data_IF_692164142353
#
_entry.id   IF_692164142353
#
_cell.length_a   1.000
_cell.length_b   1.000
_cell.length_c   1.000
_cell.angle_alpha   90.00
_cell.angle_beta   90.00
_cell.angle_gamma   90.00
#
_symmetry.space_group_name_H-M   'P 1'
#
loop_
_entity.id
_entity.type
_entity.pdbx_description
1 polymer ?
#
# COMPACT_ATOMS: atom_id res chain seq x y z
N UNK A 1 30.47 17.01 52.08
CA UNK A 1 29.88 16.92 51.45
C UNK A 1 31.39 18.09 50.76
N UNK A 2 32.09 18.24 49.70
CA UNK A 2 32.28 19.06 48.42
C UNK A 2 31.12 19.75 47.51
N UNK A 3 31.45 20.92 47.32
CA UNK A 3 30.62 21.78 46.54
C UNK A 3 30.98 21.12 44.66
N UNK A 4 29.47 21.00 44.16
CA UNK A 4 29.87 20.10 42.81
C UNK A 4 29.82 21.33 42.13
N UNK A 5 31.51 21.77 41.12
CA UNK A 5 31.88 22.47 39.98
C UNK A 5 30.86 22.59 39.27
N UNK A 6 31.00 23.66 38.62
CA UNK A 6 30.59 24.46 37.54
C UNK A 6 31.51 23.74 35.96
N UNK A 7 31.25 22.84 35.21
CA UNK A 7 31.57 22.26 34.34
C UNK A 7 30.75 21.56 32.68
N UNK A 8 29.21 22.36 32.92
CA UNK A 8 28.32 22.24 32.44
C UNK A 8 28.08 23.46 31.05
N UNK A 9 28.42 24.69 31.10
CA UNK A 9 28.62 25.81 30.33
C UNK A 9 29.16 25.84 29.05
N UNK A 10 30.20 24.97 29.08
CA UNK A 10 31.44 24.91 27.46
C UNK A 10 31.13 23.87 26.51
N UNK A 11 29.47 23.43 26.63
CA UNK A 11 29.24 22.62 25.58
C UNK A 11 28.26 23.23 24.49
N UNK A 12 27.72 24.54 24.81
CA UNK A 12 26.46 24.89 23.62
C UNK A 12 27.35 26.30 23.27
N UNK A 13 28.25 26.07 22.72
CA UNK A 13 28.98 27.04 21.56
C UNK A 13 30.30 25.98 20.53
N UNK A 14 29.37 25.57 19.80
CA UNK A 14 30.12 25.40 18.39
C UNK A 14 29.05 25.40 17.45
N UNK A 15 29.14 26.18 16.41
CA UNK A 15 28.73 26.46 15.52
C UNK A 15 28.37 25.07 14.49
N UNK A 16 27.50 24.30 14.59
CA UNK A 16 27.28 23.35 13.00
C UNK A 16 27.52 23.62 11.84
N UNK A 17 28.62 24.32 11.30
CA UNK A 17 29.26 24.90 10.02
C UNK A 17 29.19 23.35 9.25
N UNK A 18 28.86 22.99 7.75
CA UNK A 18 28.85 22.34 6.99
C UNK A 18 27.89 20.88 6.98
N UNK A 19 26.41 21.15 7.36
CA UNK A 19 25.88 20.55 6.28
C UNK A 19 25.01 20.88 5.39
N UNK A 20 25.43 21.14 3.93
CA UNK A 20 24.79 21.85 3.45
C UNK A 20 23.87 20.76 3.05
N UNK A 21 22.27 21.57 2.81
CA UNK A 21 21.04 21.10 2.48
C UNK A 21 21.37 20.28 1.23
N UNK A 22 20.22 19.13 0.80
CA UNK A 22 20.77 18.91 -0.34
C UNK A 22 20.22 19.88 -1.09
N UNK A 23 20.73 20.17 -2.31
CA UNK A 23 20.17 21.28 -3.39
C UNK A 23 18.49 20.02 -3.58
N UNK A 24 17.50 20.95 -3.94
CA UNK A 24 16.44 20.74 -4.64
C UNK A 24 16.80 20.16 -5.94
N UNK A 25 16.27 19.05 -6.09
CA UNK A 25 16.78 18.16 -7.36
C UNK A 25 15.88 18.87 -8.40
N UNK A 26 17.67 18.93 -9.38
CA UNK A 26 17.16 20.04 -10.79
C UNK A 26 15.60 19.49 -11.30
N UNK A 27 15.24 20.37 -11.44
CA UNK A 27 14.06 19.69 -12.90
C UNK A 27 14.16 19.26 -13.62
N UNK A 28 15.78 19.11 -14.40
CA UNK A 28 16.12 17.94 -15.75
C UNK A 28 15.85 17.00 -15.50
N UNK A 29 16.01 16.60 -14.55
CA UNK A 29 16.15 15.00 -14.53
C UNK A 29 14.50 13.84 -13.66
N UNK A 30 13.34 14.47 -14.74
CA UNK A 30 12.16 13.83 -14.78
C UNK A 30 12.12 12.97 -16.02
N UNK A 31 11.53 11.55 -16.24
CA UNK A 31 11.29 11.18 -17.39
C UNK A 31 10.34 11.62 -18.42
N UNK A 32 10.58 11.72 -19.78
CA UNK A 32 9.68 12.78 -20.65
C UNK A 32 7.99 12.26 -20.71
N UNK A 33 7.12 12.59 -20.96
CA UNK A 33 5.91 11.90 -20.78
C UNK A 33 5.36 10.70 -21.83
N UNK A 34 6.51 10.53 -23.34
CA UNK A 34 6.71 9.43 -23.86
C UNK A 34 6.84 8.09 -23.37
N UNK A 35 7.89 8.41 -22.34
CA UNK A 35 8.64 7.12 -21.19
C UNK A 35 7.98 6.55 -20.44
N UNK A 36 6.62 8.08 -19.48
CA UNK A 36 5.83 7.55 -18.36
C UNK A 36 4.52 6.64 -19.56
N UNK A 37 4.54 7.14 -20.70
CA UNK A 37 3.10 6.52 -20.96
C UNK A 37 3.78 5.08 -21.74
N UNK A 38 5.01 4.90 -21.91
CA UNK A 38 5.14 3.34 -22.12
C UNK A 38 5.46 2.55 -21.32
N UNK A 39 6.62 3.16 -20.24
CA UNK A 39 6.10 2.70 -18.99
C UNK A 39 4.70 1.90 -18.26
N UNK A 40 3.73 2.88 -18.34
CA UNK A 40 2.42 2.10 -17.93
C UNK A 40 1.74 1.52 -18.97
N UNK A 41 1.93 1.34 -20.43
CA UNK A 41 1.60 0.41 -21.38
C UNK A 41 1.98 -0.99 -21.12
N UNK A 42 3.55 -0.89 -20.69
CA UNK A 42 3.76 -2.39 -20.81
C UNK A 42 3.73 -3.11 -19.48
N UNK A 43 3.49 -2.05 -18.49
CA UNK A 43 2.44 -2.36 -17.07
C UNK A 43 1.32 -3.31 -17.44
N UNK A 44 0.35 -2.63 -18.17
CA UNK A 44 -0.72 -2.77 -18.89
C UNK A 44 -0.86 -4.08 -19.61
N UNK A 45 0.13 -4.27 -20.32
CA UNK A 45 0.45 -5.44 -21.17
C UNK A 45 0.88 -6.61 -20.57
N UNK A 46 1.92 -6.18 -19.90
CA UNK A 46 2.38 -7.28 -18.84
C UNK A 46 0.83 -8.46 -17.80
N UNK A 47 -0.09 -7.50 -17.31
CA UNK A 47 -1.13 -7.81 -16.94
C UNK A 47 -1.80 -8.38 -17.45
N UNK A 48 -1.95 -8.19 -19.17
CA UNK A 48 -2.66 -9.16 -19.96
C UNK A 48 -2.11 -10.82 -20.56
N UNK A 49 -1.12 -10.60 -20.27
CA UNK A 49 -0.13 -11.15 -21.11
C UNK A 49 0.01 -12.53 -19.84
N UNK A 50 -0.10 -12.01 -18.52
CA UNK A 50 0.69 -12.58 -17.29
C UNK A 50 2.14 -12.97 -17.23
N UNK A 51 2.69 -12.12 -17.53
CA UNK A 51 4.40 -12.17 -18.03
C UNK A 51 5.26 -11.26 -16.98
N UNK A 52 5.72 -10.81 -15.62
CA UNK A 52 6.52 -10.02 -15.53
C UNK A 52 7.58 -9.07 -16.46
N UNK A 53 7.61 -7.71 -16.43
CA UNK A 53 8.32 -7.32 -17.48
C UNK A 53 9.67 -7.29 -16.88
N UNK A 54 10.83 -6.90 -16.90
CA UNK A 54 12.01 -6.38 -16.78
C UNK A 54 11.57 -5.22 -15.18
N UNK A 55 12.30 -4.60 -14.14
CA UNK A 55 12.08 -3.59 -13.40
C UNK A 55 12.22 -2.71 -14.50
N UNK A 56 11.70 -1.25 -13.73
CA UNK A 56 11.33 0.01 -14.13
C UNK A 56 13.22 0.82 -14.14
N UNK A 57 12.71 0.77 -12.62
CA UNK A 57 14.42 1.27 -12.20
C UNK A 57 15.34 0.97 -12.49
N UNK A 58 15.60 -0.22 -13.72
CA UNK A 58 16.67 -0.80 -14.22
C UNK A 58 16.96 -0.23 -15.35
N UNK A 59 15.96 0.12 -16.20
CA UNK A 59 15.69 0.37 -17.61
C UNK A 59 15.71 2.24 -17.32
N UNK A 60 14.85 2.90 -16.49
CA UNK A 60 15.48 4.14 -16.10
C UNK A 60 16.19 4.55 -14.71
N UNK A 61 17.21 4.32 -14.43
CA UNK A 61 17.98 4.33 -12.87
C UNK A 61 17.47 5.92 -12.61
N UNK A 62 17.63 6.94 -12.99
CA UNK A 62 16.74 8.03 -12.65
C UNK A 62 15.59 8.25 -12.39
N UNK A 63 14.91 7.54 -12.36
CA UNK A 63 13.91 7.39 -12.18
C UNK A 63 13.43 7.99 -10.66
N UNK A 64 12.09 8.98 -10.17
CA UNK A 64 11.70 9.54 -9.22
C UNK A 64 10.15 8.86 -8.88
N UNK A 65 10.26 9.23 -6.94
CA UNK A 65 9.07 8.51 -6.97
C UNK A 65 7.63 9.35 -7.70
N UNK A 66 7.80 11.05 -7.85
CA UNK A 66 6.78 11.71 -9.04
C UNK A 66 6.76 10.93 -10.09
N UNK A 67 7.67 10.12 -10.96
CA UNK A 67 7.79 10.11 -12.16
C UNK A 67 6.86 8.70 -11.90
N UNK A 68 7.36 8.01 -11.12
CA UNK A 68 6.31 6.47 -10.67
C UNK A 68 4.97 6.56 -10.43
N UNK A 69 4.62 8.02 -9.71
CA UNK A 69 3.25 7.74 -9.41
C UNK A 69 2.50 8.66 -10.56
N UNK A 70 3.30 9.01 -11.75
CA UNK A 70 2.57 9.67 -13.05
C UNK A 70 2.86 8.23 -14.43
N UNK A 71 3.56 7.12 -13.85
CA UNK A 71 3.46 6.25 -14.24
C UNK A 71 1.78 5.19 -14.00
N UNK A 72 1.92 5.23 -12.54
CA UNK A 72 0.48 4.69 -11.96
C UNK A 72 -0.95 5.13 -12.40
N UNK A 73 -0.20 6.53 -12.90
CA UNK A 73 -1.65 7.40 -12.91
C UNK A 73 -2.13 7.50 -15.01
N UNK A 74 -0.80 7.12 -15.95
CA UNK A 74 -1.01 6.75 -16.81
C UNK A 74 -1.92 5.33 -17.40
N UNK A 75 -0.98 4.18 -16.34
CA UNK A 75 -1.66 3.02 -16.08
C UNK A 75 -3.43 2.73 -15.86
N UNK A 76 -3.35 4.03 -14.88
CA UNK A 76 -5.01 3.99 -14.02
C UNK A 76 -5.64 4.75 -15.68
N UNK A 77 -5.03 5.36 -16.33
CA UNK A 77 -6.26 6.06 -17.32
C UNK A 77 -6.57 5.00 -18.58
N UNK A 78 -5.37 4.11 -18.70
CA UNK A 78 -5.81 2.88 -19.66
C UNK A 78 -6.98 1.93 -19.16
N UNK A 79 -7.11 1.98 -17.67
CA UNK A 79 -7.98 1.20 -16.90
C UNK A 79 -9.29 1.56 -17.21
N UNK A 80 -9.27 2.46 -16.78
CA UNK A 80 -10.53 4.08 -17.36
C UNK A 80 -11.13 3.75 -18.64
N UNK A 81 -10.19 3.93 -19.50
CA UNK A 81 -10.51 3.52 -20.70
C UNK A 81 -10.99 2.26 -21.06
N UNK A 82 -10.90 1.23 -20.42
CA UNK A 82 -11.59 -0.09 -20.67
C UNK A 82 -12.38 -0.71 -19.77
N UNK A 83 -13.65 1.14 -19.45
CA UNK A 83 -14.33 0.91 -18.48
C UNK A 83 -14.58 0.48 -17.32
N UNK A 84 -13.46 0.37 -16.56
CA UNK A 84 -13.48 0.11 -15.49
C UNK A 84 -13.44 1.39 -14.13
N UNK A 85 -14.07 1.05 -13.19
CA UNK A 85 -14.41 1.98 -12.37
C UNK A 85 -13.53 1.97 -11.07
N UNK A 86 -13.21 3.62 -10.45
CA UNK A 86 -12.47 3.22 -9.26
C UNK A 86 -13.11 3.13 -8.22
N UNK A 87 -12.98 2.58 -7.07
CA UNK A 87 -13.75 1.86 -5.94
C UNK A 87 -13.17 2.04 -4.64
N UNK A 88 -12.11 2.60 -4.75
CA UNK A 88 -11.24 3.31 -3.81
C UNK A 88 -9.98 3.38 -3.72
N UNK A 89 -9.16 2.80 -2.53
CA UNK A 89 -7.34 3.19 -2.90
C UNK A 89 -7.00 1.99 -1.17
N UNK A 90 -5.51 2.01 -2.09
CA UNK A 90 -5.47 0.85 -0.80
C UNK A 90 -3.68 1.58 -0.43
N UNK A 91 -3.48 1.19 0.83
CA UNK A 91 -2.36 1.75 1.25
C UNK A 91 -1.16 0.86 1.65
N UNK A 92 0.10 0.91 0.93
CA UNK A 92 0.96 -0.03 1.24
C UNK A 92 2.30 0.88 2.11
N UNK A 93 2.96 -0.61 2.32
CA UNK A 93 4.69 -0.21 2.86
C UNK A 93 4.28 0.77 4.73
N UNK A 94 2.93 0.72 5.65
CA UNK A 94 2.23 0.81 6.48
C UNK A 94 3.29 0.25 7.57
N UNK A 95 4.42 -0.26 7.66
CA UNK A 95 4.97 -0.75 9.00
C UNK A 95 6.79 -0.18 8.54
N UNK A 96 7.20 0.07 9.82
CA UNK A 96 8.16 0.64 9.81
C UNK A 96 9.32 -0.09 9.29
N UNK A 97 9.75 -1.52 9.32
CA UNK A 97 10.18 -2.55 8.46
C UNK A 97 10.50 -2.43 7.24
N UNK A 98 9.18 -2.39 6.86
CA UNK A 98 8.60 -2.38 5.01
C UNK A 98 8.99 -1.00 4.86
N UNK A 99 9.02 0.13 5.09
CA UNK A 99 9.87 1.60 5.05
C UNK A 99 10.88 1.01 5.25
N UNK A 100 11.79 0.88 5.80
CA UNK A 100 13.55 0.73 6.12
C UNK A 100 14.06 -0.30 4.73
N UNK A 101 13.23 -1.02 4.71
CA UNK A 101 13.63 -2.49 3.49
C UNK A 101 13.34 -1.59 2.24
N UNK A 102 12.18 -0.68 1.93
CA UNK A 102 12.17 -0.30 0.83
C UNK A 102 13.11 0.85 0.53
N UNK A 103 13.50 1.41 1.54
CA UNK A 103 14.41 2.95 1.52
C UNK A 103 13.43 3.82 1.37
N UNK A 104 12.13 3.68 1.51
CA UNK A 104 11.44 4.76 1.99
C UNK A 104 11.42 5.62 2.93
N UNK A 105 10.95 6.67 3.40
CA UNK A 105 10.43 7.43 4.53
C UNK A 105 8.59 7.69 4.80
N UNK A 106 7.85 7.23 4.10
CA UNK A 106 6.36 7.61 3.83
C UNK A 106 5.95 6.09 3.18
N UNK A 107 4.42 5.96 3.33
CA UNK A 107 3.64 5.15 3.07
C UNK A 107 4.15 5.60 1.10
N UNK A 108 3.11 4.00 0.83
CA UNK A 108 2.82 4.36 -1.00
C UNK A 108 0.82 4.17 -0.84
N UNK A 109 0.90 4.29 -2.29
CA UNK A 109 -0.99 3.82 -2.42
C UNK A 109 -1.29 3.42 -4.09
N UNK A 110 -2.13 3.16 -4.10
CA UNK A 110 -2.51 2.46 -5.67
C UNK A 110 -4.07 2.45 -5.20
N UNK A 111 -4.91 2.46 -6.67
CA UNK A 111 -6.03 2.47 -6.92
C UNK A 111 -6.71 1.08 -6.91
N UNK A 112 -8.01 1.17 -6.04
CA UNK A 112 -8.92 -0.32 -6.22
C UNK A 112 -9.79 -0.06 -7.77
N UNK A 113 -9.94 -1.15 -8.25
CA UNK A 113 -11.04 -0.76 -9.47
C UNK A 113 -11.96 -1.97 -9.45
N UNK A 114 -13.59 -1.98 -9.78
CA UNK A 114 -14.51 -2.57 -9.41
C UNK A 114 -14.09 -3.77 -10.18
N UNK A 115 -13.59 -4.37 -11.22
CA UNK A 115 -12.85 -6.22 -11.38
C UNK A 115 -11.99 -6.08 -10.15
N UNK A 116 -11.25 -5.89 -9.57
CA UNK A 116 -10.66 -6.35 -8.06
C UNK A 116 -11.40 -6.98 -6.93
N UNK A 117 -13.13 -6.42 -7.12
CA UNK A 117 -13.55 -6.99 -5.79
C UNK A 117 -13.80 -8.08 -6.14
N UNK A 118 -13.72 -9.31 -4.73
CA UNK A 118 -13.95 -10.76 -4.73
C UNK A 118 -15.18 -10.77 -3.49
N UNK A 119 -15.84 -11.69 -3.12
CA UNK A 119 -16.78 -11.88 -2.34
C UNK A 119 -16.03 -12.91 -1.04
N UNK A 120 -16.51 -13.03 0.15
CA UNK A 120 -16.02 -14.17 1.08
C UNK A 120 -16.21 -15.54 0.52
N UNK A 121 -15.08 -16.07 0.76
CA UNK A 121 -15.37 -17.80 -0.08
C UNK A 121 -15.68 -17.55 -1.32
N UNK A 122 -15.27 -16.92 -2.09
CA UNK A 122 -14.84 -16.93 -2.98
C UNK A 122 -13.73 -17.70 -3.85
N UNK A 123 -14.27 -18.23 -5.14
CA UNK A 123 -13.28 -19.29 -6.10
C UNK A 123 -12.38 -18.21 -6.79
N UNK A 124 -11.01 -18.14 -6.71
CA UNK A 124 -10.14 -16.84 -7.30
C UNK A 124 -10.03 -17.34 -8.19
N UNK A 125 -9.45 -17.27 -9.84
CA UNK A 125 -9.18 -17.85 -10.81
C UNK A 125 -7.58 -17.77 -11.07
N UNK A 126 -6.61 -18.74 -10.13
CA UNK A 126 -5.30 -17.83 -10.38
C UNK A 126 -4.57 -17.70 -11.97
N UNK A 127 -5.10 -18.36 -13.17
CA UNK A 127 -4.87 -17.65 -14.21
C UNK A 127 -4.72 -16.40 -14.43
N UNK A 128 -5.56 -15.85 -14.07
CA UNK A 128 -5.54 -14.04 -14.05
C UNK A 128 -4.90 -13.68 -13.47
N UNK A 129 -3.65 -14.17 -12.52
CA UNK A 129 -2.45 -13.29 -11.48
C UNK A 129 -1.10 -13.91 -11.94
N UNK A 130 -0.25 -13.09 -12.25
CA UNK A 130 1.17 -13.64 -12.30
C UNK A 130 1.71 -14.47 -11.34
N UNK A 131 1.80 -13.61 -10.06
CA UNK A 131 2.70 -14.16 -8.54
C UNK A 131 1.77 -13.82 -7.48
N UNK A 132 0.50 -14.18 -7.66
CA UNK A 132 -0.27 -13.60 -6.50
C UNK A 132 0.15 -13.74 -4.87
N UNK A 133 -0.36 -13.26 -4.17
CA UNK A 133 0.17 -12.61 -2.60
C UNK A 133 -1.21 -12.31 -1.59
N UNK A 134 -1.40 -13.16 -0.71
CA UNK A 134 -2.16 -12.20 0.32
C UNK A 134 -1.74 -11.82 1.66
N UNK A 135 -2.50 -10.66 1.71
CA UNK A 135 -2.18 -9.91 3.14
C UNK A 135 -3.12 -9.83 4.04
N UNK A 136 -3.08 -8.86 5.20
CA UNK A 136 -4.16 -9.61 6.25
C UNK A 136 -4.20 -7.48 6.25
N UNK A 137 -5.64 -7.17 6.09
CA UNK A 137 -5.45 -5.90 6.36
C UNK A 137 -7.14 -5.57 7.25
N UNK A 138 -7.35 -4.01 7.45
CA UNK A 138 -8.76 -3.58 7.52
C UNK A 138 -9.43 -2.49 6.49
N UNK A 139 -10.60 -2.99 5.92
CA UNK A 139 -10.75 -2.00 5.18
C UNK A 139 -11.98 -0.97 5.37
N UNK A 140 -11.58 0.33 5.44
CA UNK A 140 -12.31 1.29 5.39
C UNK A 140 -13.37 2.01 4.66
N UNK A 141 -14.98 1.48 4.84
CA UNK A 141 -15.76 2.53 4.25
C UNK A 141 -16.39 3.59 4.58
N UNK A 142 -16.36 4.15 3.12
CA UNK A 142 -16.63 6.19 3.81
C UNK A 142 -17.99 6.20 3.49
N UNK A 143 -18.57 7.25 4.33
CA UNK A 143 -19.59 7.77 3.97
C UNK A 143 -20.20 9.19 3.88
N UNK A 144 -18.92 9.75 4.11
CA UNK A 144 -18.69 11.00 4.08
C UNK A 144 -17.58 11.42 3.27
N UNK A 145 -17.26 12.40 2.59
CA UNK A 145 -15.76 12.76 1.85
C UNK A 145 -14.81 13.12 2.80
N UNK A 146 -13.57 12.65 2.45
CA UNK A 146 -12.38 13.19 3.66
C UNK A 146 -11.25 13.61 2.47
N UNK A 147 -10.67 14.67 3.08
CA UNK A 147 -9.63 15.65 1.95
C UNK A 147 -8.28 15.67 3.38
N UNK A 148 -7.57 15.66 3.00
CA UNK A 148 -6.68 17.36 3.72
C UNK A 148 -6.91 18.88 3.24
N UNK A 149 -5.86 19.82 3.51
CA UNK A 149 -4.86 19.17 4.77
C UNK A 149 -5.04 19.02 5.97
N UNK A 150 -4.12 18.24 6.34
CA UNK A 150 -4.32 18.27 7.97
C UNK A 150 -5.13 17.20 8.53
N UNK A 151 -5.61 16.13 7.53
CA UNK A 151 -6.50 15.24 8.16
C UNK A 151 -6.12 14.12 9.07
N UNK A 152 -6.83 14.24 10.39
CA UNK A 152 -6.30 13.69 11.54
C UNK A 152 -6.96 12.04 11.41
N UNK A 153 -7.09 11.49 12.57
CA UNK A 153 -7.63 9.87 12.32
C UNK A 153 -9.34 10.27 13.35
N UNK A 154 -9.33 11.49 13.42
CA UNK A 154 -10.60 11.85 14.16
C UNK A 154 -11.33 12.41 12.66
N UNK A 155 -11.09 13.40 11.89
CA UNK A 155 -11.75 13.17 10.25
C UNK A 155 -11.69 11.65 10.07
N UNK A 156 -11.00 11.24 9.98
CA UNK A 156 -11.22 9.11 9.26
C UNK A 156 -12.36 8.50 9.89
N UNK A 157 -12.47 8.75 11.85
CA UNK A 157 -13.43 8.36 12.66
C UNK A 157 -14.82 8.66 12.11
N UNK A 158 -14.98 9.85 11.75
CA UNK A 158 -16.25 10.62 11.74
C UNK A 158 -16.86 10.21 10.06
N UNK A 159 -15.55 9.95 8.99
CA UNK A 159 -16.05 9.88 7.77
C UNK A 159 -16.09 8.44 7.49
N UNK A 160 -15.56 7.56 8.45
CA UNK A 160 -16.04 6.13 7.82
C UNK A 160 -17.00 5.79 8.25
N UNK A 161 -17.91 4.98 7.75
CA UNK A 161 -19.34 4.61 7.96
C UNK A 161 -19.26 2.62 9.40
N UNK A 162 -17.93 2.16 8.43
CA UNK A 162 -17.94 0.86 8.55
C UNK A 162 -15.88 0.99 8.53
N UNK A 163 -15.40 -0.51 9.71
CA UNK A 163 -14.29 -1.14 9.63
C UNK A 163 -14.79 -2.36 9.20
N UNK A 164 -14.33 -3.22 8.30
CA UNK A 164 -14.59 -4.63 7.71
C UNK A 164 -13.52 -5.26 7.86
N UNK A 165 -12.82 -6.61 7.84
CA UNK A 165 -12.16 -7.23 7.80
C UNK A 165 -11.58 -7.44 6.44
N UNK A 166 -10.71 -7.74 6.19
CA UNK A 166 -10.01 -7.38 4.15
C UNK A 166 -9.06 -8.42 3.88
N UNK A 167 -8.81 -8.82 2.80
CA UNK A 167 -7.85 -9.37 2.19
C UNK A 167 -7.43 -8.28 1.09
N UNK A 168 -5.88 -7.82 1.22
CA UNK A 168 -5.49 -7.73 -0.34
C UNK A 168 -5.00 -8.61 -0.97
N UNK A 169 -5.06 -8.42 -2.27
CA UNK A 169 -4.75 -9.52 -3.33
C UNK A 169 -3.21 -8.75 -3.91
N UNK A 170 -2.05 -9.34 -3.96
CA UNK A 170 -1.04 -8.50 -4.32
C UNK A 170 -0.03 -9.26 -5.96
N UNK A 171 -0.55 -8.66 -6.95
CA UNK A 171 0.28 -9.35 -8.06
C UNK A 171 1.04 -7.99 -8.68
N UNK A 172 2.27 -8.61 -8.83
CA UNK A 172 3.35 -7.36 -9.40
C UNK A 172 4.15 -7.92 -10.65
N UNK A 173 3.62 -6.85 -11.78
CA UNK A 173 3.36 -6.65 -12.47
C UNK A 173 5.52 -6.76 -13.69
N UNK A 174 5.61 -5.94 -12.41
CA UNK A 174 7.47 -5.89 -12.48
C UNK A 174 8.17 -7.17 -11.97
N UNK A 175 9.55 -7.57 -12.50
CA UNK A 175 10.20 -8.67 -11.47
C UNK A 175 10.77 -7.99 -10.07
N UNK A 176 10.62 -8.95 -8.95
CA UNK A 176 10.83 -8.78 -7.86
C UNK A 176 12.66 -8.80 -7.74
N UNK A 177 13.13 -9.66 -8.87
CA UNK A 177 15.06 -10.09 -8.89
C UNK A 177 14.93 -10.07 -10.16
N UNK A 178 15.60 -8.84 -10.50
CA UNK A 178 16.11 -9.36 -12.31
C UNK A 178 17.18 -10.50 -12.44
N UNK A 179 17.15 -11.30 -13.23
CA UNK A 179 17.23 -12.80 -13.69
C UNK A 179 19.00 -12.25 -13.64
N UNK A 180 19.07 -11.48 -14.61
CA UNK A 180 20.26 -11.54 -14.95
C UNK A 180 21.26 -10.42 -14.45
N UNK A 181 20.90 -9.26 -13.18
CA UNK A 181 21.38 -8.73 -12.20
C UNK A 181 21.85 -9.08 -11.05
N UNK A 182 20.68 -9.58 -10.63
CA UNK A 182 20.61 -9.93 -9.69
C UNK A 182 19.93 -8.84 -8.38
N UNK A 183 19.50 -7.77 -8.74
CA UNK A 183 19.27 -6.69 -8.62
C UNK A 183 17.35 -6.74 -8.21
N UNK A 184 17.29 -6.26 -6.69
CA UNK A 184 15.68 -6.56 -5.77
C UNK A 184 15.23 -5.17 -6.96
N UNK A 185 13.69 -5.87 -6.78
CA UNK A 185 12.94 -4.03 -7.20
C UNK A 185 12.64 -3.27 -5.92
N UNK A 186 12.83 -2.21 -7.02
CA UNK A 186 12.50 -0.71 -5.59
C UNK A 186 11.35 0.06 -5.51
N UNK A 187 11.22 0.72 -5.18
CA UNK A 187 9.90 1.20 -4.62
C UNK A 187 9.33 1.88 -5.77
N UNK A 188 10.08 2.59 -6.68
CA UNK A 188 9.77 3.60 -7.72
C UNK A 188 8.79 2.09 -8.58
N UNK A 189 9.32 0.66 -8.45
CA UNK A 189 8.80 -0.03 -9.90
C UNK A 189 7.32 -0.67 -8.94
N UNK A 190 7.12 -0.42 -7.59
CA UNK A 190 6.18 -0.76 -6.87
C UNK A 190 4.84 -0.12 -7.10
N UNK A 191 5.27 1.15 -7.46
CA UNK A 191 4.55 2.40 -7.34
C UNK A 191 3.52 2.63 -8.74
N UNK A 192 5.07 2.48 -9.96
CA UNK A 192 4.28 2.62 -10.95
C UNK A 192 3.83 1.32 -11.36
N UNK A 193 3.59 0.23 -10.67
CA UNK A 193 2.90 -0.72 -10.70
C UNK A 193 1.57 -0.76 -10.18
N UNK A 194 0.94 0.32 -9.41
CA UNK A 194 -0.43 0.09 -8.86
C UNK A 194 -0.06 -0.25 -7.49
N UNK A 195 1.04 0.10 -6.62
CA UNK A 195 1.58 -0.60 -5.46
C UNK A 195 1.06 -2.02 -5.39
N UNK A 196 1.46 -2.58 -6.14
CA UNK A 196 1.10 -3.98 -6.80
C UNK A 196 -0.19 -4.55 -6.53
N UNK A 197 -1.38 -3.45 -6.07
CA UNK A 197 -2.65 -3.89 -6.02
C UNK A 197 -3.18 -5.05 -7.44
N UNK A 198 -4.11 -6.11 -6.81
CA UNK A 198 -4.76 -6.84 -8.14
C UNK A 198 -5.69 -7.31 -7.31
N UNK A 199 -5.83 -6.90 -5.91
CA UNK A 199 -7.43 -7.88 -5.49
C UNK A 199 -8.12 -7.55 -4.43
N UNK A 200 -9.20 -7.49 -4.01
CA UNK A 200 -9.72 -7.10 -2.36
C UNK A 200 -11.04 -8.16 -2.37
N UNK A 201 -10.36 -8.62 -1.10
CA UNK A 201 -11.93 -9.92 -0.51
C UNK A 201 -11.86 -9.25 0.76
N UNK A 202 -13.56 -9.10 0.75
CA UNK A 202 -14.08 -8.34 2.05
C UNK A 202 -14.67 -9.20 2.70
N UNK A 203 -14.94 -9.84 3.88
CA UNK A 203 -15.51 -10.64 4.82
C UNK A 203 -15.72 -10.28 6.26
N UNK A 204 -15.86 -11.19 7.16
CA UNK A 204 -16.26 -11.10 8.43
C UNK A 204 -17.75 -10.46 9.21
N UNK A 205 -17.44 -9.84 9.90
CA UNK A 205 -18.36 -8.76 10.75
C UNK A 205 -18.20 -7.06 10.67
N UNK A 206 -18.89 -6.28 9.85
CA UNK A 206 -18.43 -5.10 9.97
C UNK A 206 -18.37 -3.85 11.24
N UNK A 207 -17.92 -3.15 11.75
CA UNK A 207 -18.08 -2.56 13.00
C UNK A 207 -17.71 -1.18 12.86
N UNK A 208 -18.45 -0.06 13.74
CA UNK A 208 -18.19 1.16 13.37
C UNK A 208 -16.85 0.97 14.39
N UNK A 209 -16.27 2.72 13.84
CA UNK A 209 -14.69 2.30 13.87
C UNK A 209 -14.78 2.83 15.24
N UNK A 210 -15.37 2.84 16.29
CA UNK A 210 -15.70 3.66 17.61
C UNK A 210 -15.67 2.19 18.61
N UNK A 211 -16.46 1.39 17.65
CA UNK A 211 -16.79 -0.11 18.76
C UNK A 211 -15.65 -1.03 19.39
N UNK A 212 -14.30 -0.62 18.75
CA UNK A 212 -13.46 -1.60 19.23
C UNK A 212 -11.91 -0.47 19.07
N UNK A 213 -10.61 -1.15 19.33
CA UNK A 213 -9.78 -0.72 19.79
C UNK A 213 -9.44 -0.84 18.32
N UNK A 214 -9.37 -0.70 17.58
CA UNK A 214 -8.41 -0.72 15.98
C UNK A 214 -7.21 -1.12 16.23
N UNK A 215 -6.33 -0.81 16.83
CA UNK A 215 -4.88 -1.36 16.84
C UNK A 215 -4.93 -2.59 17.72
N UNK A 216 -5.40 -2.89 18.56
CA UNK A 216 -6.06 -4.42 18.77
C UNK A 216 -6.56 -5.48 17.98
N UNK A 217 -7.45 -5.06 16.93
CA UNK A 217 -7.56 -5.47 15.96
C UNK A 217 -6.50 -6.77 15.93
N UNK A 218 -6.86 -8.17 15.86
CA UNK A 218 -5.46 -9.35 15.84
C UNK A 218 -6.09 -10.36 14.29
N UNK A 219 -5.19 -11.02 13.82
CA UNK A 219 -5.47 -11.56 12.93
C UNK A 219 -4.81 -12.84 12.78
N UNK A 220 -4.79 -13.99 12.50
CA UNK A 220 -4.43 -15.72 12.20
C UNK A 220 -4.73 -16.22 10.62
N UNK A 221 -3.76 -16.05 9.77
CA UNK A 221 -3.85 -17.02 8.65
C UNK A 221 -3.18 -17.63 8.59
N UNK A 222 -4.17 -18.70 8.38
CA UNK A 222 -3.71 -20.35 7.40
C UNK A 222 -3.89 -20.07 5.87
N UNK A 223 -3.21 -20.87 5.63
CA UNK A 223 -2.87 -21.60 3.99
C UNK A 223 -3.03 -23.19 4.66
N UNK A 224 -3.81 -23.41 3.89
CA UNK A 224 -4.71 -25.34 3.91
C UNK A 224 -4.27 -26.00 5.09
N UNK A 225 -5.24 -25.22 6.35
CA UNK A 225 -5.52 -25.19 7.46
C UNK A 225 -3.86 -25.39 8.45
N UNK A 226 -3.12 -24.42 7.81
CA UNK A 226 -1.40 -24.23 8.24
C UNK A 226 -2.09 -22.74 8.52
N UNK A 227 -1.01 -22.64 10.01
CA UNK A 227 -0.85 -21.07 10.48
C UNK A 227 0.56 -20.81 9.85
N UNK A 228 0.58 -19.14 8.81
CA UNK A 228 1.12 -19.03 7.98
C UNK A 228 2.00 -17.63 8.79
N UNK A 229 1.25 -17.29 8.91
CA UNK A 229 0.96 -15.44 9.63
C UNK A 229 0.54 -15.43 10.75
N UNK A 230 0.66 -14.36 11.45
CA UNK A 230 -0.31 -13.60 12.69
C UNK A 230 0.29 -12.45 12.32
N UNK A 231 -1.01 -11.41 12.76
CA UNK A 231 0.01 -9.64 13.27
C UNK A 231 -1.49 -8.96 13.59
N UNK A 232 -1.04 -8.23 14.06
CA UNK A 232 -1.84 -7.07 15.07
C UNK A 232 -1.73 -5.47 14.12
N UNK A 233 -3.18 -4.95 13.82
CA UNK A 233 -3.45 -4.13 13.05
C UNK A 233 -2.68 -2.60 14.22
N UNK A 234 -2.14 -2.23 14.96
CA UNK A 234 -0.91 -1.68 15.37
C UNK A 234 0.45 -1.44 14.70
N UNK A 235 0.68 -2.57 14.05
CA UNK A 235 1.50 -2.70 13.24
C UNK A 235 1.36 -1.86 11.81
N UNK A 236 0.34 -0.97 11.03
CA UNK A 236 -0.05 -0.30 10.73
C UNK A 236 0.17 1.34 11.17
N UNK A 237 0.84 1.84 10.97
CA UNK A 237 1.64 3.32 11.37
C UNK A 237 1.03 3.52 12.47
N UNK A 238 1.29 2.99 13.74
CA UNK A 238 1.09 2.21 15.39
C UNK A 238 -0.42 2.56 15.11
N UNK A 239 -1.39 2.65 14.02
CA UNK A 239 -2.89 3.41 14.57
C UNK A 239 -3.68 2.42 12.95
N UNK A 240 -4.51 1.83 12.27
CA UNK A 240 -4.91 1.81 10.69
C UNK A 240 -5.16 2.67 10.56
N UNK A 241 -6.08 3.70 11.22
CA UNK A 241 -6.77 4.86 10.68
C UNK A 241 -5.65 6.07 10.12
N UNK A 242 -4.08 6.27 10.58
CA UNK A 242 -3.22 6.83 10.20
C UNK A 242 -3.16 6.81 9.07
N UNK A 243 -2.79 5.71 8.36
CA UNK A 243 -2.65 5.33 6.91
C UNK A 243 -4.12 6.00 5.76
N UNK A 244 -5.08 5.87 6.19
CA UNK A 244 -6.06 6.94 6.08
C UNK A 244 -6.09 8.09 5.71
N UNK A 245 -5.91 8.88 6.76
CA UNK A 245 -5.79 10.21 7.35
C UNK A 245 -4.09 10.96 6.45
N UNK A 246 -2.84 9.70 6.46
CA UNK A 246 -1.69 10.02 5.78
C UNK A 246 -2.54 10.13 4.03
N UNK A 247 -3.21 9.11 3.76
CA UNK A 247 -3.87 9.09 2.02
C UNK A 247 -4.57 10.09 2.10
N UNK A 248 -5.45 10.85 2.68
CA UNK A 248 -6.07 11.93 2.00
C UNK A 248 -5.09 13.31 2.23
N UNK A 249 -4.40 13.29 3.22
CA UNK A 249 -3.30 14.38 2.87
C UNK A 249 -2.42 14.26 1.93
N UNK A 250 -2.25 13.70 1.05
CA UNK A 250 -1.46 12.88 -0.04
C UNK A 250 -2.02 13.41 -0.77
N UNK A 251 -3.44 12.91 -0.99
CA UNK A 251 -3.75 13.36 -2.36
C UNK A 251 -4.72 14.82 -2.58
N UNK A 252 -4.29 15.18 -0.94
CA UNK A 252 -5.18 16.88 -1.32
C UNK A 252 -4.44 17.32 -2.60
N UNK A 253 -3.01 17.68 -2.35
CA UNK A 253 -2.62 18.91 -3.16
C UNK A 253 -2.58 18.21 -4.83
N UNK A 254 -3.03 16.99 -5.52
CA UNK A 254 -3.40 16.76 -6.30
C UNK A 254 -5.39 17.10 -6.91
N UNK A 255 -5.75 18.06 -5.59
CA UNK A 255 -7.02 17.86 -6.00
C UNK A 255 -7.97 16.60 -5.71
N UNK A 256 -7.59 15.72 -5.37
CA UNK A 256 -8.23 14.09 -4.64
C UNK A 256 -8.73 14.65 -3.48
N UNK A 257 -10.34 14.11 -3.30
CA UNK A 257 -10.75 13.28 -2.33
C UNK A 257 -11.21 12.18 -2.58
N UNK A 258 -11.05 11.86 -1.57
CA UNK A 258 -11.70 10.31 -0.75
C UNK A 258 -13.12 10.10 -1.04
N UNK A 259 -14.18 9.86 -1.48
CA UNK A 259 -15.71 10.00 -1.96
C UNK A 259 -16.39 9.12 -1.07
N UNK A 260 -17.61 9.26 -0.17
CA UNK A 260 -18.34 8.24 0.13
C UNK A 260 -18.33 7.21 -0.71
N UNK A 261 -19.13 6.23 0.04
CA UNK A 261 -18.87 4.68 -0.64
C UNK A 261 -17.80 4.01 -0.90
N UNK A 262 -16.79 4.91 -0.78
CA UNK A 262 -15.27 3.98 -1.76
C UNK A 262 -14.45 3.53 -0.28
N UNK A 263 -13.95 2.66 -0.83
CA UNK A 263 -13.18 1.64 0.37
C UNK A 263 -11.63 1.57 0.15
N UNK A 264 -10.88 1.81 1.53
CA UNK A 264 -10.16 2.20 1.70
C UNK A 264 -9.09 0.81 2.61
N UNK A 265 -8.42 0.83 1.74
CA UNK A 265 -7.68 -0.29 2.54
C UNK A 265 -6.45 0.24 3.34
N UNK A 266 -6.28 0.33 4.46
CA UNK A 266 -5.49 0.78 5.76
C UNK A 266 -4.18 -0.11 5.39
N UNK A 267 -3.88 -0.56 5.10
CA UNK A 267 -2.14 -1.35 5.32
C UNK A 267 -2.19 -2.61 5.89
N UNK A 268 -1.74 -3.46 5.71
CA UNK A 268 -1.19 -5.01 5.70
C UNK A 268 -0.33 -4.28 7.57
N UNK A 269 -1.07 -5.81 7.99
CA UNK A 269 -0.34 -6.59 9.28
C UNK A 269 0.23 -7.54 9.49
N UNK A 270 0.41 -8.12 8.33
CA UNK A 270 1.10 -9.63 7.87
C UNK A 270 2.51 -9.18 6.76
N UNK A 271 3.13 -10.25 6.77
CA UNK A 271 3.91 -10.15 5.68
C UNK A 271 2.81 -11.07 4.42
N UNK A 272 3.50 -10.47 3.44
CA UNK A 272 2.44 -11.19 1.99
C UNK A 272 2.98 -12.67 2.16
N UNK A 273 2.08 -13.28 1.86
CA UNK A 273 1.86 -15.03 1.39
C UNK A 273 1.79 -14.96 0.51
N UNK A 274 2.70 -16.23 -0.62
CA UNK A 274 2.27 -16.52 -2.00
C UNK A 274 1.00 -17.26 -2.04
N UNK A 275 -0.10 -17.08 -3.16
CA UNK A 275 -1.00 -18.15 -3.14
C UNK A 275 -0.88 -19.19 -4.22
N UNK A 276 -0.97 -20.46 -4.67
CA UNK A 276 -0.93 -21.05 -5.57
C UNK A 276 -2.38 -21.83 -6.06
N UNK A 277 -2.53 -22.06 -7.26
CA UNK A 277 -3.64 -22.99 -7.48
C UNK A 277 -3.75 -24.22 -6.79
N UNK A 278 -4.68 -24.10 -5.97
CA UNK A 278 -5.32 -25.46 -4.86
C UNK A 278 -5.36 -24.94 -3.47
N UNK A 279 -4.46 -23.80 -3.42
CA UNK A 279 -4.10 -23.14 -2.10
C UNK A 279 -5.79 -22.81 -1.45
N UNK A 280 -6.12 -23.21 -0.54
CA UNK A 280 -6.93 -22.11 0.44
C UNK A 280 -6.93 -21.32 1.59
N UNK A 281 -7.13 -20.27 1.69
CA UNK A 281 -6.48 -19.16 2.86
C UNK A 281 -8.12 -18.90 3.76
N UNK A 282 -7.50 -18.72 5.18
CA UNK A 282 -8.69 -18.46 6.23
C UNK A 282 -7.87 -17.70 6.86
N UNK A 283 -8.30 -16.44 7.13
CA UNK A 283 -7.94 -15.38 7.76
C UNK A 283 -9.23 -15.36 9.43
N UNK A 284 -9.01 -15.42 10.59
CA UNK A 284 -9.52 -15.23 11.37
C UNK A 284 -8.98 -14.33 11.90
N UNK A 285 -10.08 -13.03 12.43
CA UNK A 285 -10.15 -12.04 13.05
C UNK A 285 -10.64 -11.83 14.46
N UNK A 286 -10.64 -13.34 15.11
CA UNK A 286 -11.47 -13.36 16.52
C UNK A 286 -13.18 -12.61 16.19
N UNK A 287 -13.37 -11.69 17.02
CA UNK A 287 -14.69 -10.88 17.44
C UNK A 287 -15.25 -10.83 15.88
N UNK A 288 -14.37 -10.22 15.01
CA UNK A 288 -14.57 -10.06 13.97
C UNK A 288 -14.96 -11.02 13.22
N UNK A 289 -14.78 -12.15 12.89
CA UNK A 289 -15.03 -13.45 12.51
C UNK A 289 -14.09 -13.78 11.09
N UNK A 290 -14.49 -14.37 10.55
CA UNK A 290 -13.41 -14.67 9.24
C UNK A 290 -13.73 -14.11 7.80
N UNK A 291 -12.39 -14.63 6.91
CA UNK A 291 -12.62 -14.60 5.48
C UNK A 291 -12.24 -15.66 5.09
N UNK A 292 -12.67 -16.18 4.18
CA UNK A 292 -11.79 -17.71 3.39
C UNK A 292 -11.94 -17.34 1.68
N UNK A 293 -11.05 -17.87 1.24
CA UNK A 293 -10.66 -18.26 -0.61
C UNK A 293 -10.21 -18.84 -0.93
N UNK A 294 -10.21 -18.93 -1.95
CA UNK A 294 -9.96 -20.59 -2.52
C UNK A 294 -9.45 -20.15 -3.70
N UNK A 295 -8.04 -20.63 -4.66
CA UNK A 295 -7.17 -20.22 -5.65
C UNK A 295 -7.28 -21.58 -6.55
N UNK A 296 -8.19 -21.17 -7.59
CA UNK A 296 -8.72 -22.62 -8.22
C UNK A 296 -7.60 -22.77 -9.58
#
# INVERSE_FOLDING_TARGET
LPPIGSAASDLLQKPLTGVEAPEPASINNMLSEDIIKDCAAQLHQAEKDRQQIRQISLQYPGITIPDAYKIQSEWLKLKLAEGRKIIGHKIGLTSRAMQMSSQIDEPDYGTLLDDMLFDDAAEIPTDRFIVPRIEVELAFILKEPLSGPNCTIFDVYNATDYVIPALELIDARSQSIDPESGRPRKVFDTISDNAANAGIIMGGRPIKPMDVDLRRVGAIMYRNGVIEETGVAAGVLNHPANGVAWLANRLHPYGITLEPGQIILGGSFTRPVAARKGDTFQVDYGELGSITCFFK
#
